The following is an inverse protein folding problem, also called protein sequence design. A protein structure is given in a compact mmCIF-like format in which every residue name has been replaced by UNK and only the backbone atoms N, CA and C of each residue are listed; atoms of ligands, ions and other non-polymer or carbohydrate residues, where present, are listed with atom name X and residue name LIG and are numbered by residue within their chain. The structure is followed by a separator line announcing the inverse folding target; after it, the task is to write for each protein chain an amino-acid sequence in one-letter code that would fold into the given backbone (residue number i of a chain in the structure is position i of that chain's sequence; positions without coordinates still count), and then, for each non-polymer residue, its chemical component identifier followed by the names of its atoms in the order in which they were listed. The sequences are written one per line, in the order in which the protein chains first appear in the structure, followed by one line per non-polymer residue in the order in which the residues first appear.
data_IF_894628913087
#
_entry.id   IF_894628913087
#
_cell.length_a   1.000
_cell.length_b   1.000
_cell.length_c   1.000
_cell.angle_alpha   90.00
_cell.angle_beta   90.00
_cell.angle_gamma   90.00
#
_symmetry.space_group_name_H-M   'P 1'
#
loop_
_entity.id
_entity.type
_entity.pdbx_description
1 polymer ?
#
# COMPACT_ATOMS: atom_id res chain seq x y z
N UNK A 1 -6.74 1.33 6.08
CA UNK A 1 -6.83 1.10 4.43
C UNK A 1 -7.82 0.23 4.15
N UNK A 2 -8.63 0.46 3.05
CA UNK A 2 -9.66 -0.24 2.85
C UNK A 2 -10.01 -0.76 0.96
N UNK A 3 -10.75 -1.26 1.11
CA UNK A 3 -10.86 -1.63 -0.42
C UNK A 3 -11.57 -0.89 -0.97
N UNK A 4 -11.62 -0.89 -2.22
CA UNK A 4 -12.84 0.04 -2.90
C UNK A 4 -13.81 -0.82 -3.07
N UNK A 5 -14.73 -0.73 -2.52
CA UNK A 5 -15.66 -2.02 -2.81
C UNK A 5 -15.51 -3.06 -1.67
N UNK A 6 -15.84 -4.16 -2.06
CA UNK A 6 -15.40 -5.54 -1.61
C UNK A 6 -13.92 -5.94 -2.52
N UNK A 7 -13.26 -6.55 -1.77
CA UNK A 7 -12.45 -7.37 -1.46
C UNK A 7 -12.02 -8.24 -2.11
N UNK A 8 -12.02 -7.99 -3.78
CA UNK A 8 -11.36 -9.16 -4.80
C UNK A 8 -10.53 -8.55 -5.46
N UNK A 9 -10.10 -9.84 -6.36
CA UNK A 9 -9.07 -9.51 -7.11
C UNK A 9 -9.54 -8.88 -8.40
N UNK A 10 -8.33 -7.66 -8.27
CA UNK A 10 -8.29 -6.40 -9.18
C UNK A 10 -8.74 -5.26 -8.31
N UNK A 11 -9.28 -5.19 -7.29
CA UNK A 11 -9.83 -4.11 -6.69
C UNK A 11 -8.52 -3.16 -5.58
N UNK A 12 -8.94 -1.99 -5.98
CA UNK A 12 -8.08 -0.93 -5.68
C UNK A 12 -8.27 -0.41 -4.40
N UNK A 13 -7.19 -0.58 -3.53
CA UNK A 13 -7.30 0.12 -1.81
C UNK A 13 -7.30 1.39 -2.06
N UNK A 14 -8.38 2.22 -0.52
CA UNK A 14 -8.13 3.35 -0.60
C UNK A 14 -7.36 3.53 0.76
N UNK A 15 -7.18 4.84 1.21
CA UNK A 15 -7.21 5.20 2.36
C UNK A 15 -8.48 5.66 3.29
N UNK A 16 -8.15 5.54 4.62
CA UNK A 16 -9.28 5.82 5.46
C UNK A 16 -8.78 6.24 6.77
N UNK A 17 -10.05 7.06 7.29
CA UNK A 17 -9.37 7.65 8.62
C UNK A 17 -9.33 6.95 9.41
N UNK A 18 -8.19 7.12 10.45
CA UNK A 18 -7.65 5.85 11.14
C UNK A 18 -8.23 5.86 12.43
N UNK A 19 -8.85 7.33 12.92
CA UNK A 19 -9.78 7.61 14.07
C UNK A 19 -10.85 6.83 13.53
N UNK A 20 -11.87 6.53 12.47
CA UNK A 20 -13.21 6.24 13.03
C UNK A 20 -13.13 4.60 12.21
N UNK A 21 -12.80 3.68 13.02
CA UNK A 21 -12.56 2.64 13.49
C UNK A 21 -13.83 2.19 12.19
N UNK A 22 -14.06 1.21 11.42
CA UNK A 22 -14.92 0.80 10.60
C UNK A 22 -14.77 -0.74 9.65
N UNK A 23 -15.82 -1.53 10.14
CA UNK A 23 -15.99 -2.92 9.39
C UNK A 23 -15.27 -2.81 8.00
N UNK A 24 -15.04 -1.83 7.43
CA UNK A 24 -14.71 -1.84 6.33
C UNK A 24 -13.35 -1.78 6.03
N UNK A 25 -12.58 -1.70 7.12
CA UNK A 25 -11.37 -1.59 7.62
C UNK A 25 -10.56 -2.47 7.24
N UNK A 26 -9.44 -2.58 6.16
CA UNK A 26 -8.59 -3.76 5.37
C UNK A 26 -7.83 -4.22 6.67
N UNK A 27 -7.77 -5.35 6.86
CA UNK A 27 -6.47 -5.23 8.03
C UNK A 27 -5.15 -6.38 7.34
N UNK A 28 -4.18 -6.02 7.47
CA UNK A 28 -3.44 -6.60 6.79
C UNK A 28 -2.10 -7.21 7.64
N UNK A 29 -2.18 -8.28 7.12
CA UNK A 29 -0.59 -9.45 7.57
C UNK A 29 0.56 -9.19 7.05
N UNK A 30 1.51 -8.46 7.70
CA UNK A 30 2.51 -8.65 6.54
C UNK A 30 3.17 -9.52 7.09
N UNK A 31 4.10 -10.31 5.94
CA UNK A 31 4.68 -11.15 5.79
C UNK A 31 6.24 -10.78 5.52
N UNK A 32 7.18 -11.21 5.96
CA UNK A 32 8.69 -10.90 5.83
C UNK A 32 9.19 -11.77 4.81
N UNK A 33 10.09 -11.74 3.97
CA UNK A 33 11.16 -13.09 3.49
C UNK A 33 12.30 -12.95 3.83
N UNK A 34 12.95 -14.41 3.67
CA UNK A 34 13.83 -15.03 4.35
C UNK A 34 15.30 -13.80 3.85
N UNK A 35 15.31 -13.67 2.99
CA UNK A 35 16.53 -13.06 2.13
C UNK A 35 16.58 -11.73 2.12
N UNK A 36 18.34 -11.38 2.00
CA UNK A 36 18.21 -9.86 2.52
C UNK A 36 17.48 -8.93 1.36
N UNK A 37 17.15 -7.79 1.55
CA UNK A 37 16.54 -7.05 1.10
C UNK A 37 15.08 -7.95 0.00
N UNK A 38 14.71 -8.55 0.59
CA UNK A 38 13.46 -9.71 -0.29
C UNK A 38 12.35 -8.76 0.02
N UNK A 39 12.13 -7.93 0.93
CA UNK A 39 10.75 -6.74 1.50
C UNK A 39 9.86 -7.59 1.91
N UNK A 40 8.69 -7.07 2.05
CA UNK A 40 7.07 -7.70 2.51
C UNK A 40 6.27 -7.80 1.31
N UNK A 41 5.49 -8.97 1.61
CA UNK A 41 4.09 -9.08 1.17
C UNK A 41 3.19 -9.20 2.07
N UNK A 42 1.66 -7.26 1.58
CA UNK A 42 1.06 -7.16 2.19
C UNK A 42 0.13 -7.91 1.67
N UNK A 43 -0.54 -8.75 3.06
CA UNK A 43 -2.04 -9.90 2.49
C UNK A 43 -3.16 -9.17 3.24
N UNK A 44 -3.96 -9.29 3.10
CA UNK A 44 -5.50 -9.08 3.66
C UNK A 44 -5.81 -10.17 4.38
N UNK A 45 -6.04 -10.02 5.76
CA UNK A 45 -6.36 -10.65 6.66
C UNK A 45 -7.35 -11.82 6.32
N UNK A 46 -7.45 -13.15 6.93
CA UNK A 46 -8.73 -13.73 6.25
C UNK A 46 -8.48 -14.36 4.39
N UNK A 47 -8.28 -13.60 3.74
CA UNK A 47 -8.37 -14.01 2.41
C UNK A 47 -6.76 -14.55 1.48
N UNK A 48 -6.47 -14.72 0.67
CA UNK A 48 -5.63 -15.16 -0.34
C UNK A 48 -5.15 -14.13 -1.10
N UNK A 49 -5.74 -12.41 -0.56
CA UNK A 49 -5.18 -11.35 -1.30
C UNK A 49 -4.40 -10.68 -1.16
N UNK A 50 -3.20 -10.44 -1.80
CA UNK A 50 -2.26 -9.43 -1.90
C UNK A 50 -2.00 -8.16 -2.37
N UNK A 51 -1.26 -7.31 -2.06
CA UNK A 51 -1.25 -6.00 -2.43
C UNK A 51 0.00 -6.03 -3.38
N UNK A 52 -0.53 -5.77 -5.21
CA UNK A 52 0.23 -5.90 -5.99
C UNK A 52 0.63 -4.56 -6.87
N UNK A 53 1.65 -4.24 -7.28
CA UNK A 53 2.30 -3.09 -8.17
C UNK A 53 1.78 -2.96 -9.46
N UNK A 54 0.56 -2.52 -10.29
CA UNK A 54 0.52 -2.45 -11.53
C UNK A 54 0.63 -1.07 -12.15
N UNK A 55 2.06 -0.82 -11.87
CA UNK A 55 2.10 1.22 -11.90
C UNK A 55 1.53 1.71 -12.84
N UNK A 56 0.97 2.65 -12.73
CA UNK A 56 0.78 3.79 -11.87
C UNK A 56 0.16 2.43 -10.08
N UNK A 57 -0.71 1.87 -10.65
CA UNK A 57 -2.07 1.18 -10.06
C UNK A 57 -1.38 0.40 -8.98
N UNK A 58 -2.03 0.34 -7.98
CA UNK A 58 -1.80 -0.46 -6.45
C UNK A 58 -3.04 -1.17 -6.64
N UNK A 59 -3.26 -2.71 -6.80
CA UNK A 59 -4.83 -3.49 -6.98
C UNK A 59 -4.20 -4.89 -6.06
N UNK A 60 -5.27 -5.41 -5.64
CA UNK A 60 -5.18 -6.77 -4.71
C UNK A 60 -5.01 -8.31 -6.25
N UNK A 61 -4.35 -9.25 -6.03
CA UNK A 61 -4.51 -10.18 -6.41
C UNK A 61 -4.31 -11.67 -5.52
N UNK A 62 -4.50 -12.35 -6.39
CA UNK A 62 -3.92 -13.84 -5.10
C UNK A 62 -2.55 -13.57 -4.86
N UNK A 63 -1.93 -14.13 -3.72
CA UNK A 63 -1.01 -13.90 -3.11
C UNK A 63 -0.07 -15.13 -3.94
N UNK A 64 1.35 -14.45 -4.29
CA UNK A 64 2.23 -15.20 -4.87
C UNK A 64 3.92 -15.02 -4.46
N UNK A 65 4.36 -15.87 -3.80
CA UNK A 65 5.64 -15.64 -3.17
C UNK A 65 7.02 -15.48 -4.16
N UNK A 66 6.27 -16.01 -5.09
CA UNK A 66 7.64 -15.77 -6.08
C UNK A 66 7.21 -14.40 -7.04
N UNK A 67 6.03 -13.88 -6.94
CA UNK A 67 6.01 -12.75 -7.59
C UNK A 67 6.53 -10.94 -6.87
N UNK A 68 7.38 -10.71 -7.65
CA UNK A 68 8.07 -9.54 -7.33
C UNK A 68 7.34 -8.15 -7.22
N UNK A 69 6.24 -8.02 -8.21
CA UNK A 69 5.39 -7.04 -8.05
C UNK A 69 4.79 -6.80 -6.61
N UNK A 70 4.41 -7.88 -5.92
CA UNK A 70 3.59 -8.56 -5.22
C UNK A 70 4.36 -7.90 -3.69
N UNK A 71 6.00 -7.24 -3.83
CA UNK A 71 7.24 -7.11 -3.07
C UNK A 71 7.76 -5.57 -2.80
N UNK A 72 7.03 -4.89 -1.45
CA UNK A 72 7.39 -4.09 -1.19
C UNK A 72 8.67 -4.02 0.12
N UNK A 73 8.77 -2.34 -0.04
CA UNK A 73 10.12 -2.23 1.17
C UNK A 73 9.84 -1.08 1.93
N UNK A 74 9.66 -1.30 2.99
CA UNK A 74 9.47 0.00 4.08
C UNK A 74 10.49 0.84 4.74
N UNK A 75 10.69 1.90 4.11
CA UNK A 75 11.76 2.95 4.39
C UNK A 75 11.55 3.54 5.55
N UNK A 76 12.51 3.37 6.94
CA UNK A 76 12.20 3.81 7.65
C UNK A 76 12.43 5.32 8.18
N UNK A 77 11.17 5.60 8.18
CA UNK A 77 11.35 7.61 8.03
C UNK A 77 10.19 7.80 8.68
N UNK A 78 9.94 9.20 8.86
CA UNK A 78 9.43 9.90 9.42
C UNK A 78 7.73 10.07 8.57
N UNK A 79 7.55 9.48 7.27
CA UNK A 79 6.48 9.37 6.50
C UNK A 79 6.55 8.22 6.33
N UNK A 80 5.02 7.70 5.90
CA UNK A 80 4.93 6.49 5.12
C UNK A 80 5.46 6.58 4.22
N UNK A 81 6.59 5.12 3.93
CA UNK A 81 7.15 5.06 2.61
C UNK A 81 7.19 3.40 2.67
N UNK A 82 6.36 3.31 1.65
CA UNK A 82 6.30 1.91 1.20
C UNK A 82 6.11 2.26 -0.19
N UNK A 83 7.51 1.30 -0.67
CA UNK A 83 8.00 1.27 -2.43
C UNK A 83 7.97 0.20 -2.68
N UNK A 84 7.42 0.01 -3.78
CA UNK A 84 7.47 -1.05 -4.95
C UNK A 84 9.06 -1.95 -4.67
N UNK A 85 9.36 -3.05 -4.58
CA UNK A 85 10.93 -3.16 -4.78
C UNK A 85 11.31 -3.44 -6.13
N UNK A 86 10.21 -3.44 -7.14
CA UNK A 86 10.53 -3.49 -8.70
C UNK A 86 10.91 -1.53 -8.91
N UNK A 87 10.27 -0.65 -8.38
CA UNK A 87 9.99 0.63 -8.72
C UNK A 87 10.33 1.31 -7.27
N UNK A 88 11.36 1.49 -6.66
CA UNK A 88 12.22 2.08 -5.42
C UNK A 88 12.13 3.61 -5.83
N UNK A 89 11.89 4.27 -6.43
CA UNK A 89 11.65 5.47 -6.90
C UNK A 89 10.31 5.67 -6.73
N UNK A 90 9.47 5.32 -7.01
CA UNK A 90 7.41 5.32 -6.30
C UNK A 90 7.59 4.59 -5.22
N UNK A 91 6.71 5.31 -4.67
CA UNK A 91 6.28 5.76 -2.98
C UNK A 91 4.82 5.52 -3.06
N UNK A 92 4.06 4.32 -2.42
CA UNK A 92 2.51 4.52 -2.11
C UNK A 92 1.88 5.70 -1.32
N UNK A 93 0.82 6.29 -1.99
CA UNK A 93 0.72 7.36 -1.78
C UNK A 93 -0.69 7.93 -2.36
N UNK A 94 -1.76 8.57 -1.36
CA UNK A 94 -2.80 8.92 -2.10
C UNK A 94 -2.56 10.17 -3.12
N UNK A 95 -3.43 11.13 -4.04
CA UNK A 95 -2.47 12.00 -4.48
C UNK A 95 -2.44 13.11 -4.11
N UNK A 96 -1.88 13.95 -4.80
CA UNK A 96 -1.28 15.31 -4.60
C UNK A 96 -1.97 16.52 -3.46
N UNK A 97 -3.11 15.85 -2.88
CA UNK A 97 -3.64 16.40 -1.72
C UNK A 97 -4.76 15.36 -1.09
N UNK A 98 -4.48 14.88 0.41
CA UNK A 98 -4.96 14.58 1.14
C UNK A 98 -6.32 14.65 1.60
N UNK A 99 -6.99 13.43 0.54
CA UNK A 99 -8.73 12.87 1.28
C UNK A 99 -8.93 11.74 1.86
N UNK A 100 -9.67 11.68 3.16
CA UNK A 100 -10.25 10.15 3.16
C UNK A 100 -11.01 9.54 1.61
N UNK A 101 -11.02 8.33 1.91
CA UNK A 101 -11.22 7.88 0.57
C UNK A 101 -10.89 7.79 -0.88
N UNK A 102 -9.43 8.32 -0.86
CA UNK A 102 -8.84 8.33 -2.01
C UNK A 102 -8.20 6.92 -2.26
N UNK A 103 -7.91 6.70 -3.44
CA UNK A 103 -7.35 5.68 -3.67
C UNK A 103 -5.82 5.76 -3.75
N UNK A 104 -5.14 4.69 -3.38
CA UNK A 104 -3.53 4.98 -3.11
C UNK A 104 -3.06 3.95 -4.75
N UNK A 105 -1.92 4.84 -4.94
CA UNK A 105 -1.53 4.38 -6.12
C UNK A 105 0.07 4.48 -6.08
N UNK A 106 1.01 4.24 -7.13
CA UNK A 106 2.69 4.74 -6.84
C UNK A 106 2.94 5.53 -7.90
N UNK A 107 3.30 6.81 -6.53
CA UNK A 107 3.87 7.93 -7.25
C UNK A 107 5.48 8.29 -6.80
N UNK A 108 6.18 8.90 -7.49
CA UNK A 108 7.79 9.80 -7.75
C UNK A 108 7.47 10.10 -5.97
N UNK A 109 8.47 9.07 -5.44
CA UNK A 109 8.77 9.79 -4.04
C UNK A 109 8.83 11.08 -3.71
N UNK A 110 10.11 11.87 -5.14
CA UNK A 110 9.70 13.26 -4.89
C UNK A 110 8.48 13.93 -4.85
N UNK A 111 7.67 13.62 -5.39
CA UNK A 111 6.38 13.86 -5.51
C UNK A 111 5.97 13.67 -3.91
N UNK A 112 5.80 13.07 -3.72
CA UNK A 112 4.98 12.58 -2.48
C UNK A 112 5.42 12.63 -1.16
N UNK A 113 6.48 12.84 -1.12
CA UNK A 113 7.60 13.95 -0.23
C UNK A 113 7.51 15.20 -0.29
N UNK A 114 6.79 16.22 -1.56
CA UNK A 114 6.88 17.21 -1.17
C UNK A 114 5.44 18.16 -0.47
N UNK A 115 4.51 17.05 -0.54
CA UNK A 115 3.13 17.33 0.35
C UNK A 115 3.37 16.51 1.94
N UNK A 116 2.32 17.63 2.40
CA UNK A 116 2.19 16.62 3.90
C UNK A 116 1.46 15.30 3.87
N UNK A 117 0.84 15.19 2.57
CA UNK A 117 0.47 13.72 2.04
C UNK A 117 1.21 11.94 2.66
N UNK A 118 3.03 12.13 2.61
CA UNK A 118 3.49 11.50 3.59
C UNK A 118 3.35 10.60 4.63
N UNK A 119 2.47 11.83 5.64
CA UNK A 119 2.06 11.08 6.89
C UNK A 119 1.01 10.84 6.91
N UNK A 120 0.98 9.40 6.82
CA UNK A 120 -0.53 8.75 7.57
C UNK A 120 -0.84 8.39 8.56
N UNK A 121 -1.02 9.28 9.59
CA UNK A 121 -1.17 9.83 11.04
C UNK A 121 -2.16 11.31 10.69
N UNK A 122 -3.22 10.86 10.46
CA UNK A 122 -4.48 12.01 10.67
C UNK A 122 -4.21 12.06 12.19
N UNK A 123 -3.68 13.42 11.78
CA UNK A 123 -3.66 14.37 13.15
C UNK A 123 -5.17 14.16 14.21
#
# INVERSE_FOLDING_TARGET
MACVGTCNTGASVKIRDCKQKSSADATFVVNGFKAPNAGYQYRIAKTDLCLQTNLPNITLSPCNAKEPLQRFINKPSAKFDIRPIKARDRCLTQHHHPKAEEIIYAEHCSIAHKTTTGYWTAY
#
